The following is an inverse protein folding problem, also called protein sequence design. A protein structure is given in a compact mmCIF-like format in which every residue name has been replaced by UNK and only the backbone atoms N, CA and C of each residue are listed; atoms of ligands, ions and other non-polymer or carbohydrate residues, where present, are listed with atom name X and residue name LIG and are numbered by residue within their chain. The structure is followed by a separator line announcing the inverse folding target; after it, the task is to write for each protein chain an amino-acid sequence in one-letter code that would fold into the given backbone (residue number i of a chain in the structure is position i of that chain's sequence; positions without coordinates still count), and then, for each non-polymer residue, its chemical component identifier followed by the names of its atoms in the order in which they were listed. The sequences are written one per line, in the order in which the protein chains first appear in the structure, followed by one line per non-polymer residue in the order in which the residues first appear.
data_IF_268506927360
#
_entry.id   IF_268506927360
#
_cell.length_a   1.000
_cell.length_b   1.000
_cell.length_c   1.000
_cell.angle_alpha   90.00
_cell.angle_beta   90.00
_cell.angle_gamma   90.00
#
_symmetry.space_group_name_H-M   'P 1'
#
loop_
_entity.id
_entity.type
_entity.pdbx_description
1 polymer ?
#
# COMPACT_ATOMS: atom_id res chain seq x y z
N UNK A 1 -21.43 -6.88 21.50
CA UNK A 1 -20.33 -8.09 21.05
C UNK A 1 -21.13 -8.37 19.44
N UNK A 2 -20.66 -8.53 18.34
CA UNK A 2 -21.39 -9.06 17.44
C UNK A 2 -21.24 -10.62 16.77
N UNK A 3 -21.90 -11.05 16.35
CA UNK A 3 -21.77 -12.61 15.82
C UNK A 3 -21.76 -12.46 14.40
N UNK A 4 -20.24 -12.82 13.96
CA UNK A 4 -19.98 -12.55 12.39
C UNK A 4 -21.03 -13.38 11.23
N UNK A 5 -21.33 -14.76 12.64
CA UNK A 5 -22.00 -15.74 11.81
C UNK A 5 -23.35 -15.53 11.33
N UNK A 6 -24.11 -14.14 12.49
CA UNK A 6 -25.36 -14.03 12.08
C UNK A 6 -25.61 -12.99 11.13
N UNK A 7 -26.35 -13.18 10.02
CA UNK A 7 -26.38 -12.25 9.26
C UNK A 7 -27.14 -11.33 9.66
N UNK A 8 -28.54 -11.55 10.65
CA UNK A 8 -29.46 -10.70 10.69
C UNK A 8 -28.74 -9.37 11.53
N UNK A 9 -27.69 -10.10 12.71
CA UNK A 9 -27.29 -9.21 13.53
C UNK A 9 -26.03 -8.28 12.28
N UNK A 10 -25.30 -8.68 11.72
CA UNK A 10 -24.67 -7.85 10.59
C UNK A 10 -25.03 -6.80 9.65
N UNK A 11 -26.54 -7.46 9.29
CA UNK A 11 -27.31 -6.30 8.73
C UNK A 11 -27.88 -5.65 9.42
N UNK A 12 -28.14 -5.38 10.37
CA UNK A 12 -28.77 -4.76 11.58
C UNK A 12 -27.61 -3.72 12.15
N UNK A 13 -26.55 -4.23 12.33
CA UNK A 13 -25.31 -3.09 12.49
C UNK A 13 -24.95 -2.18 11.23
N UNK A 14 -24.91 -3.09 10.32
CA UNK A 14 -25.18 -1.82 8.78
C UNK A 14 -25.57 -0.98 8.74
N UNK A 15 -27.46 -0.94 8.82
CA UNK A 15 -28.54 -0.48 8.96
C UNK A 15 -28.37 0.64 9.94
N UNK A 16 -27.28 0.40 10.63
CA UNK A 16 -26.86 1.64 12.13
C UNK A 16 -26.05 2.49 11.84
N UNK A 17 -25.20 2.14 10.72
CA UNK A 17 -24.18 3.07 9.92
C UNK A 17 -25.22 4.50 9.16
N UNK A 18 -24.94 5.57 10.09
CA UNK A 18 -25.53 6.76 9.64
C UNK A 18 -24.79 8.16 9.14
N UNK A 19 -23.23 7.52 9.51
CA UNK A 19 -22.18 8.43 8.80
C UNK A 19 -21.86 8.12 7.53
N UNK A 20 -20.69 8.67 6.73
CA UNK A 20 -20.61 8.36 5.46
C UNK A 20 -19.55 9.37 5.01
N UNK A 21 -18.86 8.82 4.69
CA UNK A 21 -17.32 9.05 4.17
C UNK A 21 -16.75 9.12 2.26
N UNK A 22 -17.57 9.50 1.10
CA UNK A 22 -16.68 9.30 -0.23
C UNK A 22 -15.44 9.46 -0.07
N UNK A 23 -14.72 8.18 -0.71
CA UNK A 23 -13.39 8.40 -1.14
C UNK A 23 -13.17 8.47 -2.42
N UNK A 24 -13.04 9.34 -3.56
CA UNK A 24 -12.32 9.50 -4.72
C UNK A 24 -11.07 9.03 -5.42
N UNK A 25 -10.69 8.08 -5.62
CA UNK A 25 -9.27 7.47 -5.93
C UNK A 25 -9.59 6.92 -7.55
N UNK A 26 -8.93 7.98 -8.66
CA UNK A 26 -8.68 7.05 -10.13
C UNK A 26 -9.62 7.15 -10.65
N UNK A 27 -11.00 8.21 -10.14
CA UNK A 27 -12.48 8.03 -11.13
C UNK A 27 -13.30 6.70 -10.08
N UNK A 28 -12.85 5.66 -9.33
CA UNK A 28 -13.43 4.81 -8.21
C UNK A 28 -13.84 5.33 -6.72
N UNK A 29 -14.98 5.64 -6.95
CA UNK A 29 -15.92 5.81 -5.32
C UNK A 29 -16.05 4.64 -4.79
N UNK A 30 -15.15 4.88 -3.54
CA UNK A 30 -15.15 4.35 -2.28
C UNK A 30 -16.16 4.80 -1.11
N UNK A 31 -17.17 4.41 -0.80
CA UNK A 31 -18.31 5.18 0.42
C UNK A 31 -18.20 4.05 1.74
N UNK A 32 -17.14 5.39 2.24
CA UNK A 32 -16.86 4.16 4.05
C UNK A 32 -18.20 4.98 4.39
N UNK A 33 -18.98 3.96 4.88
CA UNK A 33 -20.13 3.76 5.89
C UNK A 33 -19.96 3.44 7.25
N UNK A 34 -20.35 3.94 8.41
CA UNK A 34 -19.88 4.10 9.85
C UNK A 34 -20.85 4.20 10.78
N UNK A 35 -20.99 3.15 11.78
CA UNK A 35 -21.90 3.58 12.95
C UNK A 35 -21.69 4.66 14.18
N UNK A 36 -19.74 4.88 13.89
CA UNK A 36 -19.71 6.21 14.29
C UNK A 36 -18.90 6.93 14.10
N UNK A 37 -18.91 8.28 13.82
CA UNK A 37 -18.14 9.69 13.35
C UNK A 37 -17.02 9.33 13.67
N UNK A 38 -16.18 9.15 14.88
CA UNK A 38 -14.85 9.20 14.97
C UNK A 38 -14.02 8.65 14.10
N UNK A 39 -14.48 7.46 13.59
CA UNK A 39 -13.54 7.01 12.74
C UNK A 39 -13.48 7.32 11.75
N UNK A 40 -14.52 7.97 11.07
CA UNK A 40 -14.24 9.07 9.77
C UNK A 40 -13.57 10.31 9.64
N UNK A 41 -13.76 11.05 10.79
CA UNK A 41 -12.82 11.98 11.16
C UNK A 41 -10.92 11.98 10.78
N UNK A 42 -10.59 10.21 11.96
CA UNK A 42 -9.80 10.38 11.29
C UNK A 42 -9.05 9.93 9.62
N UNK A 43 -9.98 9.08 9.31
CA UNK A 43 -9.99 8.76 7.67
C UNK A 43 -10.11 10.37 7.01
N UNK A 44 -10.94 11.34 7.11
CA UNK A 44 -10.52 12.28 6.38
C UNK A 44 -9.50 12.98 6.55
N UNK A 45 -8.72 14.01 7.77
CA UNK A 45 -7.52 13.67 7.99
C UNK A 45 -6.21 12.98 7.22
N UNK A 46 -6.48 11.66 7.46
CA UNK A 46 -5.38 11.05 6.57
C UNK A 46 -5.42 11.01 4.95
N UNK A 47 -6.57 11.09 4.58
CA UNK A 47 -6.89 10.95 2.95
C UNK A 47 -6.42 12.49 2.44
N UNK A 48 -6.75 13.46 3.41
CA UNK A 48 -6.50 14.77 3.33
C UNK A 48 -5.22 15.07 1.72
N UNK A 49 -5.07 15.53 0.84
CA UNK A 49 -4.28 15.72 -0.12
C UNK A 49 -3.89 14.01 -1.10
N UNK A 50 -4.26 13.21 -0.37
CA UNK A 50 -4.10 11.76 -1.26
C UNK A 50 -5.23 11.66 -2.57
N UNK A 51 -6.44 12.29 -2.24
CA UNK A 51 -7.66 12.13 -3.17
C UNK A 51 -7.56 13.37 -3.89
N UNK A 52 -8.33 13.33 -4.88
CA UNK A 52 -8.57 14.33 -5.71
C UNK A 52 -9.99 15.11 -5.81
N UNK A 53 -10.71 14.63 -4.87
CA UNK A 53 -12.02 15.15 -4.33
C UNK A 53 -11.50 16.02 -2.88
N UNK A 54 -12.24 17.16 -2.56
CA UNK A 54 -12.60 17.58 -1.68
C UNK A 54 -13.15 16.68 -0.86
N UNK A 55 -13.02 16.35 0.62
CA UNK A 55 -14.15 15.82 1.71
C UNK A 55 -15.80 16.50 1.51
N UNK A 56 -16.41 15.22 1.33
CA UNK A 56 -17.57 15.82 1.43
C UNK A 56 -18.41 15.46 3.10
N UNK A 57 -19.69 16.51 3.05
CA UNK A 57 -19.72 16.26 4.84
C UNK A 57 -20.10 14.66 5.01
N UNK A 58 -20.31 14.59 6.33
CA UNK A 58 -20.01 13.13 7.00
C UNK A 58 -21.84 12.49 7.16
N UNK A 59 -23.02 13.63 6.91
CA UNK A 59 -23.78 13.16 7.29
C UNK A 59 -24.65 12.52 5.61
N UNK A 60 -25.02 11.18 6.24
CA UNK A 60 -25.63 9.88 5.71
C UNK A 60 -26.93 10.87 4.65
N UNK A 61 -26.54 11.39 3.70
CA UNK A 61 -28.13 11.88 2.35
C UNK A 61 -28.41 10.14 2.23
N UNK A 62 -28.72 9.68 2.04
CA UNK A 62 -29.29 8.04 1.67
C UNK A 62 -28.40 8.29 0.42
N UNK A 63 -27.37 6.82 -0.01
CA UNK A 63 -26.99 7.32 -1.31
C UNK A 63 -28.05 5.66 -1.54
N UNK A 64 -28.49 6.24 -2.22
CA UNK A 64 -28.88 4.67 -2.80
C UNK A 64 -27.91 4.18 -4.07
N UNK A 65 -27.89 3.17 -3.45
CA UNK A 65 -26.74 2.07 -4.47
C UNK A 65 -25.59 2.77 -4.45
N UNK A 66 -24.68 2.77 -3.44
CA UNK A 66 -22.89 3.06 -3.66
C UNK A 66 -22.31 2.37 -4.65
N UNK A 67 -21.71 2.69 -5.10
CA UNK A 67 -20.42 1.81 -6.39
C UNK A 67 -19.93 1.04 -5.83
N UNK A 68 -19.27 1.53 -4.44
CA UNK A 68 -18.28 0.57 -3.42
C UNK A 68 -18.47 0.84 -1.89
N UNK A 69 -19.69 0.45 -1.06
CA UNK A 69 -19.94 0.64 -0.33
C UNK A 69 -18.20 -0.19 0.73
N UNK A 70 -18.52 0.21 2.04
CA UNK A 70 -17.36 -0.36 2.82
C UNK A 70 -18.09 -0.01 4.28
N UNK A 71 -18.47 -0.93 5.15
CA UNK A 71 -19.13 -0.88 6.25
C UNK A 71 -18.14 -0.84 7.38
N UNK A 72 -17.82 -0.15 8.34
CA UNK A 72 -17.22 0.18 9.74
C UNK A 72 -17.98 0.34 10.79
N UNK A 73 -17.50 -1.36 11.91
CA UNK A 73 -18.81 -1.21 13.01
C UNK A 73 -17.97 -1.25 14.24
N UNK A 74 -17.89 -0.08 14.79
CA UNK A 74 -16.92 0.47 15.90
C UNK A 74 -17.75 -0.87 17.01
N UNK A 75 -17.66 -1.92 17.09
CA UNK A 75 -17.96 -3.08 18.01
C UNK A 75 -17.03 -4.22 18.69
N UNK A 76 -17.34 -4.52 19.39
CA UNK A 76 -16.42 -5.98 19.38
C UNK A 76 -17.07 -7.22 18.27
N UNK A 77 -15.92 -8.00 17.45
CA UNK A 77 -16.16 -9.42 17.06
C UNK A 77 -16.08 -10.38 17.88
N UNK A 78 -17.65 -11.38 17.93
CA UNK A 78 -17.32 -12.46 18.42
C UNK A 78 -16.85 -13.66 17.31
N UNK A 79 -15.61 -14.26 17.34
CA UNK A 79 -14.95 -14.76 16.45
C UNK A 79 -15.32 -16.56 17.31
N UNK A 80 -15.61 -16.69 18.23
CA UNK A 80 -15.74 -18.22 18.74
C UNK A 80 -16.84 -19.21 17.59
N UNK A 81 -17.36 -18.82 16.68
CA UNK A 81 -18.28 -19.88 15.59
C UNK A 81 -17.87 -20.02 14.51
N UNK A 82 -16.44 -19.74 14.48
CA UNK A 82 -16.06 -19.66 13.08
C UNK A 82 -14.61 -20.87 12.89
N UNK A 83 -14.64 -21.92 12.03
CA UNK A 83 -13.41 -22.73 11.93
C UNK A 83 -12.08 -22.17 11.09
N UNK A 84 -11.28 -21.17 11.77
CA UNK A 84 -10.26 -20.18 11.29
C UNK A 84 -9.04 -20.87 11.20
N UNK A 85 -8.81 -20.89 9.39
CA UNK A 85 -7.77 -21.44 9.00
C UNK A 85 -6.64 -20.39 8.59
N UNK A 86 -5.52 -20.34 9.25
CA UNK A 86 -4.22 -19.77 9.24
C UNK A 86 -3.89 -19.67 8.26
N UNK A 87 -3.43 -18.75 7.77
CA UNK A 87 -2.97 -17.35 6.95
C UNK A 87 -1.20 -17.65 6.80
N UNK A 88 -0.94 -18.49 6.16
CA UNK A 88 0.87 -19.39 6.40
C UNK A 88 1.42 -18.00 5.14
N UNK A 89 2.45 -17.94 6.14
CA UNK A 89 3.24 -16.75 5.25
C UNK A 89 4.93 -17.46 5.48
N UNK A 90 5.55 -16.49 4.56
CA UNK A 90 7.32 -17.32 4.26
C UNK A 90 7.93 -17.15 5.00
N UNK A 91 7.68 -15.76 6.39
CA UNK A 91 8.45 -15.77 7.44
C UNK A 91 7.48 -15.58 8.74
N UNK A 92 7.98 -16.43 9.56
CA UNK A 92 7.43 -16.56 10.84
C UNK A 92 7.64 -15.40 11.81
N UNK A 93 7.18 -15.02 11.96
CA UNK A 93 7.33 -13.53 13.47
C UNK A 93 6.85 -14.47 14.87
N UNK A 94 8.04 -13.82 15.71
CA UNK A 94 7.94 -13.90 16.86
C UNK A 94 6.46 -13.70 17.59
N UNK A 95 6.01 -12.56 17.12
CA UNK A 95 4.67 -12.00 17.88
C UNK A 95 3.91 -13.38 17.14
N UNK A 96 3.77 -14.85 17.01
CA UNK A 96 3.15 -15.63 16.23
C UNK A 96 1.97 -15.24 14.98
N UNK A 97 0.97 -15.72 15.18
CA UNK A 97 0.16 -15.62 13.71
C UNK A 97 -0.54 -14.04 13.94
N UNK A 98 -0.56 -14.05 12.56
CA UNK A 98 -0.92 -12.22 12.06
C UNK A 98 -2.19 -12.70 11.55
N UNK A 99 -2.72 -13.36 10.79
CA UNK A 99 -3.99 -13.22 10.07
C UNK A 99 -4.61 -14.54 9.82
N UNK A 100 -6.00 -15.17 10.26
CA UNK A 100 -6.81 -16.75 9.88
C UNK A 100 -8.08 -16.21 9.11
N UNK A 101 -8.40 -17.23 8.45
CA UNK A 101 -9.16 -16.38 7.84
C UNK A 101 -10.79 -17.85 8.11
N UNK A 102 -11.63 -17.27 7.62
CA UNK A 102 -12.96 -18.31 7.38
C UNK A 102 -13.64 -18.14 6.07
N UNK A 103 -13.81 -19.06 5.18
CA UNK A 103 -14.77 -18.77 3.58
C UNK A 103 -16.36 -19.04 4.19
N UNK A 104 -17.00 -17.96 3.36
CA UNK A 104 -18.58 -18.12 3.16
C UNK A 104 -19.06 -18.12 1.71
N UNK A 105 -20.27 -19.03 2.16
CA UNK A 105 -21.05 -18.50 0.53
C UNK A 105 -21.06 -16.86 -0.31
N UNK A 106 -20.96 -15.67 0.79
CA UNK A 106 -20.81 -14.49 0.63
C UNK A 106 -19.82 -13.67 0.29
N UNK A 107 -18.76 -14.63 0.94
CA UNK A 107 -17.27 -13.97 1.17
C UNK A 107 -16.57 -14.42 2.13
N UNK A 108 -15.08 -13.74 2.25
CA UNK A 108 -14.48 -14.25 3.64
C UNK A 108 -14.21 -13.31 4.55
N UNK A 109 -14.51 -14.08 6.43
CA UNK A 109 -13.79 -13.30 7.24
C UNK A 109 -12.47 -13.74 7.55
N UNK A 110 -11.82 -12.50 8.04
CA UNK A 110 -10.32 -12.39 7.97
C UNK A 110 -10.01 -11.70 9.57
N UNK A 111 -9.68 -12.50 10.15
CA UNK A 111 -9.43 -12.20 11.43
C UNK A 111 -7.72 -11.57 11.73
N UNK A 112 -7.48 -10.15 12.07
CA UNK A 112 -6.16 -9.83 12.22
C UNK A 112 -5.78 -10.04 13.93
N UNK A 113 -5.30 -11.25 14.40
CA UNK A 113 -5.13 -11.79 15.76
C UNK A 113 -4.57 -11.14 16.40
N UNK A 114 -3.71 -10.08 15.81
CA UNK A 114 -3.42 -9.37 16.74
C UNK A 114 -4.00 -8.17 17.32
N UNK A 115 -4.70 -7.87 16.36
CA UNK A 115 -5.71 -6.55 17.25
C UNK A 115 -7.24 -6.97 17.15
N UNK A 116 -7.29 -8.02 17.14
CA UNK A 116 -8.88 -8.41 17.13
C UNK A 116 -9.74 -8.52 16.42
N UNK A 117 -8.99 -6.88 15.22
CA UNK A 117 -10.42 -6.96 14.38
C UNK A 117 -10.44 -7.63 13.09
N UNK A 118 -11.71 -8.22 12.74
CA UNK A 118 -12.05 -8.86 11.51
C UNK A 118 -12.81 -8.03 10.34
N UNK A 119 -12.31 -8.21 9.81
CA UNK A 119 -12.27 -7.89 8.05
C UNK A 119 -13.26 -8.76 7.19
N UNK A 120 -14.56 -8.48 6.77
CA UNK A 120 -15.04 -9.26 5.67
C UNK A 120 -14.91 -9.10 4.43
N UNK A 121 -14.27 -9.85 3.79
CA UNK A 121 -14.09 -9.28 2.07
C UNK A 121 -15.36 -10.12 1.61
N UNK A 122 -15.99 -9.08 0.76
CA UNK A 122 -17.01 -9.17 -0.04
C UNK A 122 -17.24 -8.76 -1.91
N UNK A 123 -17.57 -9.29 -2.58
CA UNK A 123 -17.89 -8.04 -3.79
C UNK A 123 -18.68 -6.78 -3.48
N UNK A 124 -19.83 -6.74 -2.67
CA UNK A 124 -21.15 -6.07 -2.48
C UNK A 124 -21.57 -5.37 -1.60
N UNK A 125 -20.65 -6.09 -0.16
CA UNK A 125 -20.79 -5.70 1.06
C UNK A 125 -19.45 -6.16 2.50
N UNK A 126 -18.24 -5.53 1.82
CA UNK A 126 -17.16 -5.23 2.81
C UNK A 126 -17.86 -4.43 3.70
N UNK A 127 -17.20 -5.95 5.08
CA UNK A 127 -17.22 -4.84 6.34
C UNK A 127 -15.99 -4.87 7.24
N UNK A 128 -15.76 -4.10 8.39
CA UNK A 128 -14.62 -4.05 9.29
C UNK A 128 -15.33 -4.26 10.45
N UNK A 129 -14.90 -5.16 11.11
CA UNK A 129 -15.26 -4.81 12.64
C UNK A 129 -14.61 -5.07 13.26
N UNK A 130 -14.99 -4.06 14.92
CA UNK A 130 -13.58 -4.04 15.75
C UNK A 130 -13.46 -2.72 16.62
N UNK A 131 -12.04 -2.30 17.39
CA UNK A 131 -12.03 -1.36 17.96
C UNK A 131 -11.04 -0.61 16.63
N UNK A 132 -11.68 0.44 16.05
CA UNK A 132 -12.02 0.86 14.61
C UNK A 132 -10.61 1.99 15.15
N UNK A 133 -11.32 2.75 15.94
CA UNK A 133 -9.84 4.14 16.05
C UNK A 133 -9.19 3.73 17.13
N UNK A 134 -8.55 2.20 17.36
CA UNK A 134 -7.53 1.83 18.20
C UNK A 134 -6.40 1.58 16.61
N UNK A 135 -7.16 1.36 15.69
CA UNK A 135 -6.87 0.52 14.90
C UNK A 135 -6.67 1.06 13.24
N UNK A 136 -6.53 2.34 13.31
CA UNK A 136 -6.92 2.96 12.11
C UNK A 136 -6.17 2.62 10.61
N UNK A 137 -4.84 2.04 11.14
CA UNK A 137 -3.96 1.81 9.93
C UNK A 137 -4.38 0.42 9.45
N UNK A 138 -5.78 -0.61 10.32
CA UNK A 138 -6.15 -1.32 9.63
C UNK A 138 -7.11 -1.34 8.76
N UNK A 139 -8.08 -0.41 9.15
CA UNK A 139 -9.25 0.21 8.28
C UNK A 139 -8.97 0.85 7.28
N UNK A 140 -7.70 1.64 7.05
CA UNK A 140 -7.15 2.33 6.15
C UNK A 140 -6.62 1.26 4.96
N UNK A 141 -5.57 0.11 5.57
CA UNK A 141 -5.50 -1.11 4.48
C UNK A 141 -6.79 -1.42 4.00
N UNK A 142 -7.85 -1.97 4.86
CA UNK A 142 -8.66 -2.51 4.19
C UNK A 142 -9.75 -1.91 2.87
N UNK A 143 -9.79 -0.24 3.70
CA UNK A 143 -10.31 0.30 2.44
C UNK A 143 -9.42 0.18 1.02
N UNK A 144 -7.83 0.59 1.59
CA UNK A 144 -7.21 0.33 0.12
C UNK A 144 -7.51 -1.07 -0.26
N UNK A 145 -7.73 -2.30 0.55
CA UNK A 145 -7.66 -3.69 -0.28
C UNK A 145 -9.05 -3.59 -1.46
N UNK A 146 -10.32 -2.53 -0.99
CA UNK A 146 -11.30 -2.51 -2.07
C UNK A 146 -11.02 -1.97 -3.40
N UNK A 147 -9.57 -0.82 -3.30
CA UNK A 147 -9.04 -0.37 -4.08
C UNK A 147 -8.50 -1.81 -5.13
N UNK A 148 -7.33 -2.13 -4.49
CA UNK A 148 -6.97 -3.24 -4.92
C UNK A 148 -7.44 -4.34 -5.86
N UNK A 149 -8.55 -4.62 -5.04
CA UNK A 149 -9.58 -5.49 -5.69
C UNK A 149 -10.07 -5.10 -6.66
N UNK A 150 -10.77 -3.89 -7.08
CA UNK A 150 -11.07 -3.53 -7.89
C UNK A 150 -10.47 -3.51 -9.33
N UNK A 151 -9.50 -3.02 -9.27
CA UNK A 151 -8.26 -2.86 -10.19
C UNK A 151 -7.37 -4.20 -10.80
N UNK A 152 -7.39 -5.26 -9.47
CA UNK A 152 -6.80 -6.08 -9.90
C UNK A 152 -8.03 -7.37 -10.74
N UNK A 153 -9.33 -6.90 -10.65
CA UNK A 153 -10.29 -7.53 -11.55
C UNK A 153 -10.49 -7.24 -12.89
N UNK A 154 -9.69 -6.05 -12.88
CA UNK A 154 -9.69 -5.17 -14.02
C UNK A 154 -8.26 -5.12 -14.88
N UNK A 155 -7.53 -6.17 -14.49
CA UNK A 155 -6.77 -7.02 -15.12
C UNK A 155 -5.48 -6.24 -14.62
N UNK A 156 -5.35 -5.84 -13.90
CA UNK A 156 -4.15 -4.67 -13.26
C UNK A 156 -3.26 -6.02 -12.37
N UNK A 157 -1.80 -6.07 -12.31
CA UNK A 157 -1.22 -6.79 -11.47
C UNK A 157 -0.78 -5.77 -10.62
N UNK A 158 -0.72 -6.43 -9.19
CA UNK A 158 -0.09 -5.96 -8.38
C UNK A 158 1.62 -5.93 -7.95
N UNK A 159 2.13 -4.44 -8.55
CA UNK A 159 4.03 -4.64 -7.87
C UNK A 159 4.09 -4.63 -6.82
N UNK A 160 5.37 -4.85 -6.26
CA UNK A 160 6.18 -4.69 -4.95
C UNK A 160 6.70 -3.80 -4.76
N UNK A 161 6.33 -2.05 -5.05
CA UNK A 161 7.23 -0.99 -5.53
C UNK A 161 7.10 0.39 -4.76
N UNK A 162 7.81 1.39 -4.53
CA UNK A 162 7.48 2.31 -4.55
C UNK A 162 7.33 3.42 -5.74
N UNK A 163 6.65 4.45 -5.97
CA UNK A 163 6.79 5.02 -7.49
C UNK A 163 6.36 6.60 -6.87
N UNK A 164 7.14 7.38 -7.73
CA UNK A 164 7.29 8.75 -8.04
C UNK A 164 6.96 9.34 -9.30
N UNK A 165 6.23 10.17 -9.97
CA UNK A 165 5.80 10.87 -10.84
C UNK A 165 6.34 12.23 -11.43
N UNK A 166 7.02 12.38 -12.75
CA UNK A 166 7.50 13.52 -13.26
C UNK A 166 6.60 13.78 -14.44
N UNK A 167 5.63 15.03 -14.47
CA UNK A 167 5.04 15.06 -15.69
C UNK A 167 4.38 14.10 -16.40
N UNK A 168 3.47 13.37 -15.19
CA UNK A 168 2.39 12.16 -15.99
C UNK A 168 3.82 10.56 -16.18
N UNK A 169 4.73 10.90 -16.36
CA UNK A 169 5.60 9.94 -16.44
C UNK A 169 6.06 9.14 -15.28
N UNK A 170 6.41 7.98 -15.13
CA UNK A 170 6.33 7.33 -13.56
C UNK A 170 7.35 6.45 -13.70
N UNK A 171 8.29 6.98 -12.58
CA UNK A 171 9.34 5.52 -12.58
C UNK A 171 9.31 5.06 -11.02
N UNK A 172 8.96 3.38 -11.24
CA UNK A 172 8.83 2.74 -10.21
C UNK A 172 10.18 2.28 -9.52
N UNK A 173 10.37 1.77 -8.39
CA UNK A 173 11.54 1.08 -7.53
C UNK A 173 11.14 0.20 -6.90
N UNK A 174 11.68 -1.15 -7.48
CA UNK A 174 11.52 -2.60 -6.59
C UNK A 174 12.78 -2.92 -6.27
N UNK A 175 12.25 -3.89 -5.08
CA UNK A 175 13.56 -4.64 -4.46
C UNK A 175 12.81 -5.48 -3.23
N UNK A 176 13.65 -6.44 -2.60
CA UNK A 176 12.89 -7.20 -1.61
C UNK A 176 12.64 -6.41 -0.81
N UNK A 177 11.86 -6.71 0.37
CA UNK A 177 11.50 -6.08 1.66
C UNK A 177 12.63 -5.30 2.30
N UNK A 178 13.08 -4.28 2.82
CA UNK A 178 14.29 -3.64 3.77
C UNK A 178 15.47 -3.00 2.53
N UNK A 179 14.86 -3.29 0.93
CA UNK A 179 15.95 -3.04 0.12
C UNK A 179 16.31 -1.44 -0.03
N UNK A 180 15.35 -0.49 0.67
CA UNK A 180 15.70 0.85 0.59
C UNK A 180 14.76 1.46 -0.55
N UNK A 181 13.62 0.65 -1.13
CA UNK A 181 12.55 1.55 -1.63
C UNK A 181 12.42 2.65 -1.81
N UNK A 182 11.51 2.55 -0.16
CA UNK A 182 10.84 4.14 0.15
C UNK A 182 12.08 5.27 0.60
N UNK A 183 13.24 5.05 0.93
CA UNK A 183 14.12 5.85 0.84
C UNK A 183 14.70 6.58 -0.09
N UNK A 184 15.09 5.88 -1.24
CA UNK A 184 14.99 6.42 -2.79
C UNK A 184 13.85 7.09 -3.45
N UNK A 185 12.51 6.45 -3.08
CA UNK A 185 11.49 7.44 -3.56
C UNK A 185 11.30 8.63 -2.72
N UNK A 186 11.68 8.58 -1.62
CA UNK A 186 11.31 9.88 -0.79
C UNK A 186 12.63 10.94 -1.08
N UNK A 187 13.60 10.48 -1.50
CA UNK A 187 15.08 11.54 -1.90
C UNK A 187 14.80 11.95 -3.38
N UNK A 188 14.25 11.14 -3.84
CA UNK A 188 13.32 11.43 -5.78
C UNK A 188 12.40 12.98 -5.63
N UNK A 189 11.56 12.74 -4.29
CA UNK A 189 10.26 13.77 -4.19
C UNK A 189 11.50 15.13 -3.69
N UNK A 190 12.47 15.30 -3.41
CA UNK A 190 13.45 16.21 -3.01
C UNK A 190 13.54 17.19 -4.69
N UNK A 191 13.23 16.75 -5.66
CA UNK A 191 13.61 17.33 -6.85
C UNK A 191 11.54 18.17 -7.17
N UNK A 192 12.12 19.19 -7.51
CA UNK A 192 10.67 20.08 -7.41
C UNK A 192 9.49 19.37 -8.18
N UNK A 193 9.44 18.83 -9.38
CA UNK A 193 8.81 18.38 -10.59
C UNK A 193 8.20 17.08 -9.83
N UNK A 194 9.06 16.14 -9.13
CA UNK A 194 8.85 15.14 -8.49
C UNK A 194 7.66 14.92 -7.62
N UNK A 195 6.54 14.18 -7.66
CA UNK A 195 5.16 13.95 -7.23
C UNK A 195 5.07 12.72 -6.51
N UNK A 196 4.77 12.25 -5.55
CA UNK A 196 4.38 11.11 -5.04
C UNK A 196 3.46 10.20 -5.59
N UNK A 197 3.86 9.15 -5.52
CA UNK A 197 2.80 8.33 -6.27
C UNK A 197 2.18 7.07 -5.64
N UNK A 198 3.05 6.24 -4.88
CA UNK A 198 2.43 5.20 -3.88
C UNK A 198 4.35 4.64 -3.32
N UNK A 199 3.75 3.96 -2.48
CA UNK A 199 4.51 3.33 -1.60
C UNK A 199 4.04 1.93 -1.16
N UNK A 200 5.21 0.73 -1.14
CA UNK A 200 4.82 -0.66 -0.76
C UNK A 200 4.21 -1.32 -1.61
N UNK A 201 3.27 -0.87 -2.76
CA UNK A 201 2.50 -1.41 -4.16
C UNK A 201 2.19 -0.28 -4.71
N UNK A 202 1.90 -1.07 -5.74
CA UNK A 202 1.58 -0.31 -7.36
C UNK A 202 0.82 -1.10 -8.13
N UNK A 203 0.07 -0.70 -8.93
CA UNK A 203 -1.17 -1.48 -10.06
C UNK A 203 -0.80 -1.03 -11.16
N UNK A 204 -0.33 -2.06 -12.31
CA UNK A 204 -0.08 -1.34 -13.60
C UNK A 204 -0.67 -2.78 -14.54
N UNK A 205 -0.95 -1.98 -15.62
CA UNK A 205 -1.66 -2.92 -17.07
C UNK A 205 -1.28 -2.21 -18.39
N UNK A 206 -0.60 -2.98 -19.21
CA UNK A 206 -0.75 -2.72 -20.65
C UNK A 206 -2.06 -2.01 -21.09
N UNK A 207 -2.01 -0.88 -21.71
CA UNK A 207 -2.95 -0.21 -22.71
C UNK A 207 -2.91 1.01 -23.28
N UNK A 208 -3.20 0.60 -24.49
CA UNK A 208 -2.91 1.56 -25.62
C UNK A 208 -1.80 1.77 -25.89
N UNK A 209 -0.53 0.55 -25.80
CA UNK A 209 0.72 0.60 -26.23
C UNK A 209 1.67 0.77 -24.97
N UNK A 210 0.92 1.62 -24.38
CA UNK A 210 1.87 2.02 -22.88
C UNK A 210 1.60 1.45 -21.86
N UNK A 211 2.07 1.43 -20.51
CA UNK A 211 1.74 0.07 -19.17
C UNK A 211 1.43 1.76 -18.50
N UNK A 212 -0.16 1.92 -17.84
CA UNK A 212 -1.19 2.35 -17.25
C UNK A 212 -0.67 1.75 -15.72
N UNK A 213 -0.18 2.53 -14.56
CA UNK A 213 -0.09 2.72 -13.69
C UNK A 213 -0.60 3.20 -12.56
N UNK A 214 -1.08 2.74 -11.59
CA UNK A 214 -2.17 3.67 -10.65
C UNK A 214 -1.30 3.33 -8.87
N UNK A 215 -1.35 4.18 -8.53
CA UNK A 215 -0.71 4.63 -7.31
C UNK A 215 -1.95 3.84 -5.79
N UNK A 216 -1.30 3.39 -5.28
CA UNK A 216 -2.19 2.63 -3.72
C UNK A 216 -2.42 4.26 -2.84
N UNK A 217 -3.64 4.93 -2.63
CA UNK A 217 -3.56 5.51 -1.88
C UNK A 217 -2.99 5.62 -0.39
N UNK A 218 -2.42 5.50 0.15
CA UNK A 218 -1.24 5.55 1.08
C UNK A 218 -0.13 6.44 1.28
N UNK A 219 -0.11 7.09 2.78
CA UNK A 219 1.39 7.66 3.05
C UNK A 219 2.39 6.54 3.13
N UNK A 220 3.56 7.16 3.00
CA UNK A 220 4.70 6.03 2.94
C UNK A 220 5.01 5.59 4.63
N UNK A 221 5.21 4.73 5.00
CA UNK A 221 5.39 4.02 6.39
C UNK A 221 7.49 4.08 5.96
N UNK A 222 8.03 4.32 7.07
CA UNK A 222 9.74 4.11 6.51
C UNK A 222 10.41 3.92 8.24
N UNK A 223 11.28 3.02 7.69
CA UNK A 223 12.49 2.97 9.41
C UNK A 223 12.62 4.20 10.17
N UNK A 224 13.20 4.34 10.90
CA UNK A 224 14.25 5.43 11.31
C UNK A 224 15.38 5.74 10.78
N UNK A 225 16.28 4.65 10.14
CA UNK A 225 17.02 5.50 9.08
C UNK A 225 16.94 6.01 8.27
N UNK A 226 15.72 6.04 7.30
CA UNK A 226 15.32 7.08 6.56
C UNK A 226 15.29 8.69 7.32
N UNK A 227 14.30 8.58 7.75
CA UNK A 227 14.31 9.95 8.72
C UNK A 227 15.27 10.84 9.50
N UNK A 228 16.28 9.80 10.11
CA UNK A 228 17.31 10.32 10.63
C UNK A 228 18.49 10.61 9.43
N UNK A 229 18.41 10.25 8.42
CA UNK A 229 19.44 10.59 7.01
C UNK A 229 18.80 11.35 5.88
N UNK A 230 17.12 12.32 6.64
CA UNK A 230 17.13 13.33 5.38
C UNK A 230 16.85 14.31 6.61
N UNK A 231 17.47 16.01 6.55
CA UNK A 231 17.08 17.02 6.78
C UNK A 231 15.39 17.24 6.91
N UNK A 232 14.98 17.04 5.96
CA UNK A 232 13.16 17.40 5.71
C UNK A 232 12.60 16.13 6.60
N UNK A 233 12.93 14.94 6.85
CA UNK A 233 12.06 14.31 7.22
C UNK A 233 12.42 14.33 8.86
N UNK A 234 13.26 14.59 9.16
CA UNK A 234 14.26 14.30 10.47
C UNK A 234 13.05 14.98 12.08
N UNK A 235 12.28 15.75 11.68
CA UNK A 235 11.61 15.96 12.66
C UNK A 235 9.92 15.49 13.27
N UNK A 236 10.06 14.45 11.74
CA UNK A 236 9.16 13.65 12.42
C UNK A 236 9.61 12.44 13.52
N UNK A 237 10.62 11.94 13.53
CA UNK A 237 10.70 11.07 14.83
C UNK A 237 10.94 12.66 16.39
N UNK A 238 9.78 12.01 17.75
CA UNK A 238 10.31 12.60 18.93
C UNK A 238 11.57 12.66 19.41
N UNK A 239 11.77 14.04 19.65
CA UNK A 239 13.18 14.30 20.24
C UNK A 239 14.25 13.03 20.98
N UNK A 240 13.32 12.59 21.93
CA UNK A 240 14.12 11.18 22.32
C UNK A 240 14.33 10.43 21.47
N UNK A 241 13.39 10.04 20.55
CA UNK A 241 13.61 8.93 19.83
C UNK A 241 14.89 9.32 18.69
N UNK A 242 15.13 11.04 18.28
CA UNK A 242 15.69 11.07 17.49
C UNK A 242 17.32 10.70 18.02
N UNK A 243 17.30 11.36 19.25
CA UNK A 243 18.82 11.05 19.88
C UNK A 243 19.77 9.63 19.90
N UNK A 244 18.07 8.32 20.45
CA UNK A 244 18.76 6.99 20.31
C UNK A 244 19.18 6.83 18.92
N UNK A 245 18.20 7.04 17.64
CA UNK A 245 18.72 6.26 16.54
C UNK A 245 19.60 7.36 15.88
N UNK A 246 20.05 8.25 16.15
CA UNK A 246 21.46 9.15 15.70
C UNK A 246 22.95 8.44 16.47
N UNK A 247 22.81 7.83 17.08
CA UNK A 247 23.96 7.30 17.96
C UNK A 247 24.02 6.03 17.63
N UNK A 248 23.06 5.31 17.04
CA UNK A 248 23.17 3.72 16.57
C UNK A 248 24.19 3.25 15.77
N UNK A 249 24.82 2.30 15.55
CA UNK A 249 25.61 1.51 14.23
C UNK A 249 24.65 1.90 13.07
N UNK A 250 24.93 1.99 12.07
CA UNK A 250 24.54 2.23 10.68
C UNK A 250 23.54 0.68 10.51
N UNK A 251 24.34 -0.70 11.06
CA UNK A 251 23.82 -2.08 10.97
C UNK A 251 22.29 -1.71 11.63
N UNK A 252 22.93 -1.65 13.06
CA UNK A 252 21.94 -1.87 14.01
C UNK A 252 20.54 -0.88 13.49
N UNK A 253 20.97 0.27 13.29
CA UNK A 253 19.47 1.21 12.88
C UNK A 253 18.87 0.53 11.15
N UNK A 254 19.74 -0.01 10.52
CA UNK A 254 19.11 -0.53 9.22
C UNK A 254 18.56 -2.35 9.70
N UNK A 255 18.21 -2.64 10.59
CA UNK A 255 17.61 -3.83 10.88
C UNK A 255 16.47 -3.39 12.09
N UNK A 256 16.44 -2.37 12.20
CA UNK A 256 15.05 -1.62 13.04
C UNK A 256 13.92 -1.56 12.36
N UNK A 257 13.15 -2.48 12.41
CA UNK A 257 11.27 -2.72 11.75
C UNK A 257 10.80 -1.98 12.69
N UNK A 258 10.67 -0.53 13.24
CA UNK A 258 9.68 0.54 13.39
C UNK A 258 9.18 1.50 12.40
N UNK A 259 8.10 1.25 12.26
CA UNK A 259 7.26 2.48 11.44
C UNK A 259 6.95 3.82 11.39
N UNK A 260 7.34 4.91 11.01
CA UNK A 260 6.65 5.93 11.22
C UNK A 260 5.96 6.47 9.46
N UNK A 261 4.56 6.96 10.05
CA UNK A 261 3.98 7.41 8.76
C UNK A 261 4.90 9.00 8.37
N UNK A 262 5.17 9.36 6.46
CA UNK A 262 5.66 10.49 6.16
C UNK A 262 3.96 10.68 5.68
N UNK A 263 3.22 11.60 5.86
CA UNK A 263 2.39 12.71 5.95
C UNK A 263 2.77 13.23 4.77
N UNK A 264 2.49 13.11 3.26
CA UNK A 264 3.43 13.75 2.21
C UNK A 264 2.79 15.52 1.97
N UNK A 265 1.83 15.99 2.20
CA UNK A 265 1.45 16.97 2.07
C UNK A 265 2.34 18.10 3.19
N UNK A 266 2.71 17.62 4.37
CA UNK A 266 3.08 18.18 5.46
C UNK A 266 4.36 18.00 5.25
N UNK A 267 5.32 17.01 4.80
CA UNK A 267 6.26 16.86 4.48
C UNK A 267 7.07 17.48 3.33
N UNK A 268 6.54 17.84 2.21
CA UNK A 268 6.66 18.07 0.81
C UNK A 268 6.28 18.81 0.20
N UNK A 269 4.66 19.24 0.95
CA UNK A 269 3.88 20.56 0.61
C UNK A 269 2.59 20.49 -0.12
N UNK A 270 1.84 21.05 -0.72
CA UNK A 270 0.55 20.49 -1.28
C UNK A 270 0.89 20.33 -2.96
N UNK A 271 -0.09 19.52 -3.24
CA UNK A 271 0.24 19.18 -4.62
C UNK A 271 1.38 18.15 -5.32
N UNK A 272 1.90 17.88 -4.15
CA UNK A 272 3.50 16.90 -4.69
C UNK A 272 2.61 15.20 -4.42
N UNK A 273 1.64 15.18 -4.71
CA UNK A 273 0.56 13.71 -5.16
C UNK A 273 0.09 13.97 -6.43
N UNK A 274 0.30 11.98 -6.90
CA UNK A 274 -0.59 11.79 -8.15
C UNK A 274 -0.40 10.31 -8.09
N UNK A 275 -1.56 10.24 -8.48
CA UNK A 275 -3.01 8.71 -8.38
C UNK A 275 -2.67 7.80 -9.45
N UNK A 276 -2.20 8.15 -10.80
CA UNK A 276 -2.11 7.38 -11.63
C UNK A 276 -0.90 7.94 -12.91
N UNK A 277 -0.24 7.32 -14.23
CA UNK A 277 0.37 7.91 -14.89
C UNK A 277 1.06 6.65 -15.89
N UNK A 278 2.41 7.37 -16.54
CA UNK A 278 2.69 5.99 -17.61
C UNK A 278 3.71 5.57 -17.35
N UNK A 279 3.79 4.44 -16.88
CA UNK A 279 4.91 3.59 -16.49
C UNK A 279 6.10 3.65 -17.50
N UNK A 280 7.46 4.37 -16.90
CA UNK A 280 8.22 5.14 -18.07
C UNK A 280 9.47 3.88 -17.83
N UNK A 281 9.84 3.86 -16.62
CA UNK A 281 10.80 3.36 -15.69
C UNK A 281 10.61 2.61 -14.74
N UNK A 282 11.68 1.14 -14.10
CA UNK A 282 11.47 0.32 -13.25
C UNK A 282 13.20 0.37 -12.95
N UNK A 283 12.75 0.87 -12.14
CA UNK A 283 14.45 0.20 -11.24
C UNK A 283 14.30 -0.10 -10.42
N UNK A 284 15.22 -1.62 -10.38
CA UNK A 284 15.57 -2.68 -9.78
C UNK A 284 16.79 -2.53 -8.38
N UNK A 285 16.62 -2.47 -7.69
CA UNK A 285 17.47 -2.43 -6.04
C UNK A 285 18.19 -3.82 -5.97
N UNK A 286 19.47 -3.78 -6.53
CA UNK A 286 20.32 -4.86 -6.44
C UNK A 286 21.67 -4.31 -5.56
N UNK A 287 21.49 -3.90 -4.89
CA UNK A 287 22.76 -3.53 -3.96
C UNK A 287 22.82 -4.33 -2.73
N UNK A 288 23.77 -4.33 -2.08
CA UNK A 288 24.01 -4.85 -0.87
C UNK A 288 24.97 -3.41 -0.09
N UNK A 289 24.77 -3.50 1.61
CA UNK A 289 24.97 -2.77 2.82
C UNK A 289 26.80 -3.02 2.66
N UNK A 290 26.70 -4.30 2.44
CA UNK A 290 28.22 -4.60 2.63
C UNK A 290 28.96 -4.65 1.82
N UNK A 291 28.55 -4.28 0.29
CA UNK A 291 29.22 -4.28 -0.70
C UNK A 291 30.96 -2.92 -0.71
N UNK A 292 31.69 -2.81 -1.35
CA UNK A 292 32.82 -1.97 -1.31
C UNK A 292 33.04 -1.79 -3.22
N UNK A 293 32.07 -1.86 -3.61
CA UNK A 293 31.61 -1.58 -5.26
C UNK A 293 30.94 -0.79 -5.49
N UNK A 294 31.39 0.78 -6.23
CA UNK A 294 30.96 1.59 -6.67
C UNK A 294 29.08 1.69 -6.65
N UNK A 295 28.20 2.57 -6.67
CA UNK A 295 27.00 2.65 -6.57
C UNK A 295 26.90 2.84 -8.36
N UNK A 296 26.42 1.73 -9.03
CA UNK A 296 26.05 1.94 -10.54
C UNK A 296 24.63 1.64 -11.00
N UNK A 297 24.24 2.27 -12.38
CA UNK A 297 23.30 2.06 -13.00
C UNK A 297 23.66 1.66 -14.62
N UNK A 298 22.71 0.10 -14.46
CA UNK A 298 22.73 -0.27 -15.78
C UNK A 298 21.50 -0.72 -16.64
N UNK A 299 21.28 -1.47 -17.76
CA UNK A 299 19.91 -1.60 -18.39
C UNK A 299 19.75 -3.45 -18.37
N UNK A 300 18.58 -3.83 -18.04
CA UNK A 300 18.19 -5.09 -17.69
C UNK A 300 17.60 -5.37 -18.59
N UNK A 301 17.68 -6.10 -19.44
CA UNK A 301 16.94 -6.96 -20.73
C UNK A 301 16.06 -8.36 -19.56
N UNK A 302 14.61 -7.85 -19.33
CA UNK A 302 13.78 -8.90 -18.84
C UNK A 302 12.80 -9.39 -19.62
N UNK A 303 13.21 -9.53 -20.71
CA UNK A 303 12.56 -10.43 -21.72
C UNK A 303 13.45 -11.88 -21.49
N UNK A 304 14.47 -11.55 -21.41
CA UNK A 304 15.88 -12.31 -21.36
C UNK A 304 15.79 -12.69 -20.15
N UNK A 305 15.51 -11.94 -19.28
CA UNK A 305 15.98 -11.92 -17.56
C UNK A 305 14.50 -11.73 -16.71
N UNK A 306 13.08 -12.81 -16.95
CA UNK A 306 12.08 -12.08 -16.46
C UNK A 306 12.47 -12.29 -14.75
N UNK A 307 13.48 -13.13 -14.10
CA UNK A 307 13.50 -13.49 -12.98
C UNK A 307 14.33 -12.54 -11.91
N UNK A 308 14.74 -11.19 -13.07
CA UNK A 308 15.23 -10.11 -12.78
C UNK A 308 14.19 -9.51 -11.42
N UNK A 309 12.46 -9.59 -11.86
CA UNK A 309 11.94 -8.93 -11.90
C UNK A 309 10.85 -9.87 -10.33
N UNK A 310 11.85 -10.53 -9.32
CA UNK A 310 10.90 -11.68 -8.01
C UNK A 310 11.32 -9.93 -7.18
N UNK A 311 11.48 -8.80 -7.12
CA UNK A 311 11.85 -8.11 -6.49
C UNK A 311 10.48 -7.39 -6.42
N UNK A 312 9.92 -7.18 -7.47
CA UNK A 312 8.74 -6.70 -7.67
C UNK A 312 7.26 -7.46 -7.66
N UNK A 313 7.65 -9.06 -7.79
CA UNK A 313 6.38 -9.69 -8.02
C UNK A 313 5.41 -9.36 -6.52
N UNK A 314 3.87 -9.65 -6.61
CA UNK A 314 3.41 -9.36 -5.26
C UNK A 314 2.14 -10.41 -5.36
N UNK A 315 2.05 -11.50 -4.12
CA UNK A 315 1.26 -12.16 -3.87
C UNK A 315 -0.29 -11.24 -3.47
N UNK A 316 -1.58 -11.51 -4.17
CA UNK A 316 -2.56 -10.73 -3.84
C UNK A 316 -3.19 -10.55 -2.75
N UNK A 317 -2.60 -11.83 -1.68
CA UNK A 317 -3.08 -11.73 -0.58
C UNK A 317 -4.32 -12.58 -0.01
N UNK A 318 -4.55 -12.87 1.27
CA UNK A 318 -6.06 -12.98 1.47
C UNK A 318 -7.26 -12.19 1.16
N UNK A 319 -6.99 -10.82 0.68
CA UNK A 319 -8.74 -10.31 0.41
C UNK A 319 -8.92 -10.42 -0.86
N UNK A 320 -7.95 -10.89 -2.40
CA UNK A 320 -8.07 -10.50 -2.94
C UNK A 320 -9.55 -11.92 -3.85
N UNK A 321 -10.15 -10.81 -4.05
CA UNK A 321 -11.36 -11.60 -4.60
C UNK A 321 -11.56 -11.50 -6.11
N UNK A 322 -12.06 -12.76 -6.73
CA UNK A 322 -12.30 -12.99 -8.10
C UNK A 322 -13.75 -12.11 -8.25
N UNK A 323 -14.32 -11.96 -9.65
CA UNK A 323 -15.80 -11.25 -9.96
C UNK A 323 -16.67 -12.76 -9.68
N UNK A 324 -15.99 -13.59 -10.03
CA UNK A 324 -16.95 -14.75 -9.60
C UNK A 324 -17.20 -15.29 -8.19
N UNK A 325 -17.11 -13.99 -7.30
CA UNK A 325 -16.57 -14.81 -5.70
C UNK A 325 -15.70 -15.46 -5.41
N UNK A 326 -15.08 -15.99 -5.73
CA UNK A 326 -13.91 -17.04 -5.33
C UNK A 326 -12.64 -16.72 -4.66
N UNK A 327 -11.95 -16.85 -4.17
CA UNK A 327 -10.76 -16.71 -3.63
C UNK A 327 -9.36 -17.38 -3.91
N UNK A 328 -8.46 -17.10 -4.77
CA UNK A 328 -7.71 -17.76 -5.67
C UNK A 328 -6.59 -17.95 -4.51
N UNK A 329 -5.85 -19.25 -4.83
CA UNK A 329 -4.21 -18.96 -3.85
C UNK A 329 -3.62 -17.89 -3.79
N UNK A 330 -2.45 -17.93 -2.63
CA UNK A 330 -2.30 -16.90 -2.42
C UNK A 330 -0.71 -17.27 -3.14
N UNK A 331 -0.58 -16.81 -4.62
CA UNK A 331 0.63 -16.82 -4.85
C UNK A 331 0.35 -15.78 -6.05
N UNK A 332 1.46 -14.96 -6.00
CA UNK A 332 2.15 -13.99 -7.31
C UNK A 332 2.00 -15.18 -8.65
N UNK A 333 2.12 -13.53 -9.75
CA UNK A 333 2.11 -14.75 -11.02
C UNK A 333 3.38 -15.02 -11.31
N UNK A 334 3.71 -15.36 -12.60
CA UNK A 334 5.11 -15.84 -13.09
C UNK A 334 6.11 -14.73 -13.30
N UNK A 335 7.38 -14.86 -12.98
CA UNK A 335 8.09 -13.37 -13.76
C UNK A 335 7.70 -13.03 -15.08
N UNK A 336 7.60 -14.51 -15.50
CA UNK A 336 7.31 -13.89 -17.24
C UNK A 336 5.89 -13.39 -17.61
N UNK A 337 4.98 -13.64 -17.20
CA UNK A 337 3.57 -12.57 -16.69
C UNK A 337 3.51 -11.19 -16.42
N UNK A 338 4.80 -10.85 -15.75
CA UNK A 338 5.24 -9.25 -15.34
C UNK A 338 6.01 -9.05 -16.64
N UNK A 339 7.30 -9.55 -17.05
CA UNK A 339 7.75 -9.05 -18.25
C UNK A 339 7.01 -8.86 -19.12
N UNK A 340 6.39 -9.81 -19.74
CA UNK A 340 4.91 -9.41 -20.62
C UNK A 340 4.94 -8.09 -20.44
N UNK A 341 3.64 -7.69 -19.46
CA UNK A 341 2.97 -6.44 -18.56
C UNK A 341 3.59 -5.47 -18.80
N UNK A 342 5.58 -5.66 -18.39
CA UNK A 342 6.56 -4.57 -18.46
C UNK A 342 7.38 -4.34 -19.78
N UNK A 343 6.28 -4.91 -21.48
CA UNK A 343 6.60 -4.75 -22.88
C UNK A 343 7.12 -2.98 -22.40
N UNK A 344 7.84 -2.49 -23.12
CA UNK A 344 8.05 -0.88 -23.68
C UNK A 344 8.52 -0.13 -22.85
N UNK A 345 8.79 -1.03 -21.37
CA UNK A 345 9.34 0.12 -19.55
C UNK A 345 10.73 0.07 -19.68
N UNK A 346 11.59 1.21 -19.63
CA UNK A 346 12.60 1.00 -19.44
C UNK A 346 13.26 0.24 -17.89
N UNK A 347 13.96 -0.77 -18.13
CA UNK A 347 14.11 -1.56 -16.60
C UNK A 347 15.60 -1.35 -16.60
N UNK A 348 15.50 -0.22 -15.34
CA UNK A 348 17.31 -0.26 -14.89
C UNK A 348 17.57 -1.70 -13.70
N UNK A 349 18.99 -0.97 -13.33
CA UNK A 349 19.78 -1.74 -12.14
C UNK A 349 20.29 -1.25 -11.57
N UNK A 350 20.58 -0.65 -10.30
CA UNK A 350 21.52 -0.33 -9.02
C UNK A 350 21.80 -1.59 -8.64
N UNK A 351 23.58 -1.61 -8.73
CA UNK A 351 24.35 -2.28 -8.30
C UNK A 351 25.35 -1.56 -7.33
N UNK A 352 25.96 -2.67 -6.42
CA UNK A 352 27.20 -2.06 -6.31
C UNK A 352 26.76 -1.82 -4.28
N UNK A 353 27.29 -0.53 -3.68
CA UNK A 353 27.14 0.11 -2.42
C UNK A 353 25.86 0.74 -2.17
N UNK A 354 24.99 0.48 -0.92
CA UNK A 354 24.14 1.48 -1.01
C UNK A 354 24.44 2.52 -0.80
N UNK A 355 24.35 3.51 -1.67
CA UNK A 355 24.58 5.02 -2.09
C UNK A 355 23.32 5.69 -2.82
N UNK A 356 22.62 6.45 -1.78
CA UNK A 356 20.74 6.84 -2.16
C UNK A 356 21.46 8.08 -2.95
N UNK A 357 22.94 8.83 -2.32
CA UNK A 357 22.92 10.29 -2.86
C UNK A 357 23.62 10.07 -4.34
N UNK A 358 24.56 9.06 -4.68
CA UNK A 358 24.97 8.41 -5.54
C UNK A 358 23.93 8.51 -6.76
N UNK A 359 22.87 7.51 -6.31
CA UNK A 359 21.59 7.09 -6.74
C UNK A 359 20.82 7.97 -7.69
N UNK A 360 20.77 9.18 -6.94
CA UNK A 360 20.05 10.13 -7.63
C UNK A 360 20.82 10.76 -8.38
N UNK A 361 22.21 11.18 -8.13
CA UNK A 361 23.05 11.75 -9.51
C UNK A 361 23.31 10.61 -10.59
N UNK A 362 23.00 9.59 -10.39
CA UNK A 362 22.69 8.13 -11.48
C UNK A 362 21.62 8.85 -12.66
N UNK A 363 20.35 8.97 -12.02
CA UNK A 363 18.71 8.96 -12.21
C UNK A 363 18.96 10.11 -12.95
N UNK A 364 19.78 11.58 -12.24
CA UNK A 364 19.52 12.55 -12.93
C UNK A 364 20.11 12.59 -14.18
N UNK A 365 21.52 11.87 -14.21
CA UNK A 365 22.36 11.92 -15.36
C UNK A 365 22.11 10.90 -16.23
N UNK A 366 20.56 10.39 -16.26
CA UNK A 366 19.77 9.54 -17.10
C UNK A 366 18.17 9.93 -17.79
N UNK A 367 18.21 11.59 -17.15
CA UNK A 367 17.16 12.16 -17.09
C UNK A 367 15.71 11.79 -16.42
N UNK A 368 16.04 11.20 -15.70
CA UNK A 368 15.23 10.47 -15.05
C UNK A 368 14.48 11.19 -13.62
N UNK A 369 15.28 12.62 -13.34
CA UNK A 369 15.00 13.45 -12.19
C UNK A 369 15.27 14.88 -12.77
#
# INVERSE_FOLDING_TARGET
MINLFDNQQINGAKAACTYALPLTFNGLTIHVLADHPAILDHLEVYYAGLTASGLLPKEVHTIDQPELPVWLLDQQADTSGGEWTAVNRAKTSALGLKEAYVDTPQGRWIHKVRTGMVLFQSLTAPVAVGELNKHPSQVINFINNQFLNHHQRDGYLLGHASAFDIDGNVTAIAASSGGGKSTLMLKALEAAKARFLSNDRILFKPENGQVSVLGVVKHPRVNPGTLINSERLFDILPADERARFTSMPKRQLWDIEQKYDVLIPNAYGEGKTALSGTLKQLILLDWALDSTAPTELSGVDIAKTPQALEGLRKSPGPFFQRADGSFPAEQAQSAEVYAEHLEGVDVLRLTGAIDFERAIELLQAQGIL
#
